data_IF_099582370981
#
_entry.id   IF_099582370981
#
_cell.length_a   1.000
_cell.length_b   1.000
_cell.length_c   1.000
_cell.angle_alpha   90.00
_cell.angle_beta   90.00
_cell.angle_gamma   90.00
#
_symmetry.space_group_name_H-M   'P 1'
#
loop_
_entity.id
_entity.type
_entity.pdbx_description
1 polymer ?
#
# COMPACT_ATOMS: atom_id res chain seq x y z
N UNK A 1 -52.34 42.39 -3.62
CA UNK A 1 -52.72 40.86 -3.11
C UNK A 1 -52.84 40.04 -4.65
N UNK A 2 -52.12 39.42 -5.23
CA UNK A 2 -51.97 38.01 -4.85
C UNK A 2 -50.61 37.19 -5.00
N UNK A 3 -49.96 36.49 -4.33
CA UNK A 3 -49.31 35.55 -4.03
C UNK A 3 -48.40 34.90 -5.07
N UNK A 4 -46.96 35.08 -5.52
CA UNK A 4 -46.50 33.59 -5.60
C UNK A 4 -46.29 32.44 -6.32
N UNK A 5 -45.61 32.55 -7.33
CA UNK A 5 -45.47 31.19 -7.75
C UNK A 5 -43.93 31.25 -7.91
N UNK A 6 -42.61 30.52 -7.16
CA UNK A 6 -41.47 30.69 -7.66
C UNK A 6 -41.71 29.42 -8.30
N UNK A 7 -40.93 29.68 -10.01
CA UNK A 7 -40.33 28.85 -11.01
C UNK A 7 -39.22 28.47 -10.87
N UNK A 8 -39.03 27.83 -10.09
CA UNK A 8 -37.42 27.07 -9.77
C UNK A 8 -37.24 25.99 -11.16
N UNK A 9 -36.83 26.16 -12.07
CA UNK A 9 -36.10 25.44 -13.19
C UNK A 9 -35.02 25.04 -12.89
N UNK A 10 -35.01 23.92 -12.21
CA UNK A 10 -33.25 23.46 -11.62
C UNK A 10 -32.22 23.39 -12.33
N UNK A 11 -31.51 23.84 -12.96
CA UNK A 11 -29.85 23.26 -13.21
C UNK A 11 -29.60 22.13 -12.66
N UNK A 12 -29.76 20.76 -13.70
CA UNK A 12 -29.57 19.48 -13.01
C UNK A 12 -28.12 19.82 -13.70
N UNK A 13 -27.12 19.98 -12.67
CA UNK A 13 -25.26 19.81 -12.46
C UNK A 13 -25.48 18.23 -13.00
N UNK A 14 -25.01 17.69 -13.92
CA UNK A 14 -24.67 16.43 -13.96
C UNK A 14 -22.67 16.33 -12.78
N UNK A 15 -23.16 15.77 -11.70
CA UNK A 15 -22.35 15.14 -10.62
C UNK A 15 -21.56 14.12 -11.40
N UNK A 16 -20.38 14.49 -12.19
CA UNK A 16 -19.67 13.33 -12.66
C UNK A 16 -19.19 12.46 -11.51
N UNK A 17 -19.29 11.80 -10.71
CA UNK A 17 -18.84 11.09 -9.80
C UNK A 17 -17.83 10.14 -10.45
N UNK A 18 -16.12 11.12 -10.23
CA UNK A 18 -14.86 10.36 -10.24
C UNK A 18 -14.49 9.31 -9.07
N UNK A 19 -15.36 7.97 -9.69
CA UNK A 19 -14.59 6.81 -8.92
C UNK A 19 -13.20 7.23 -9.18
N UNK A 20 -12.60 7.43 -7.80
CA UNK A 20 -11.68 7.69 -7.33
C UNK A 20 -10.76 6.10 -7.36
N UNK A 21 -10.25 5.26 -8.85
CA UNK A 21 -9.82 4.07 -9.15
C UNK A 21 -8.91 4.30 -7.59
N UNK A 22 -9.18 3.60 -6.29
CA UNK A 22 -8.06 3.24 -5.36
C UNK A 22 -6.92 2.19 -6.05
N UNK A 23 -6.16 2.99 -6.57
CA UNK A 23 -4.78 1.96 -6.75
C UNK A 23 -4.56 1.68 -5.09
N UNK A 24 -4.72 0.21 -5.11
CA UNK A 24 -4.57 -0.18 -3.62
C UNK A 24 -3.30 -0.09 -3.29
N UNK A 25 -2.76 0.84 -2.84
CA UNK A 25 -1.12 0.16 -2.18
C UNK A 25 -1.43 -0.76 -1.72
N UNK A 26 -0.53 -1.50 -1.89
CA UNK A 26 0.00 -2.66 -0.48
C UNK A 26 1.24 -2.87 0.03
N UNK A 27 1.47 -2.91 1.47
CA UNK A 27 2.43 -3.02 2.19
C UNK A 27 2.30 -4.29 2.45
N UNK A 28 3.69 -4.68 2.79
CA UNK A 28 4.20 -5.96 3.76
C UNK A 28 5.23 -5.52 5.03
N UNK A 29 5.02 -6.17 6.15
CA UNK A 29 6.19 -6.19 6.90
C UNK A 29 6.89 -7.93 6.60
N UNK A 30 8.10 -8.13 6.64
CA UNK A 30 8.53 -9.04 6.34
C UNK A 30 10.23 -9.22 7.39
N UNK A 31 10.48 -10.79 7.67
CA UNK A 31 11.38 -10.79 7.91
C UNK A 31 12.41 -11.68 6.46
N UNK A 32 13.43 -10.99 6.59
CA UNK A 32 14.30 -11.67 5.36
C UNK A 32 16.08 -12.09 6.10
N UNK A 33 16.88 -12.73 5.41
CA UNK A 33 17.92 -13.27 6.36
C UNK A 33 19.39 -13.35 5.09
N UNK A 34 20.10 -12.93 5.34
CA UNK A 34 21.41 -12.85 3.96
C UNK A 34 22.36 -14.45 4.69
N UNK A 35 22.88 -15.79 3.93
CA UNK A 35 23.92 -16.34 4.67
C UNK A 35 25.34 -16.24 4.12
N UNK A 36 25.60 -15.99 5.05
CA UNK A 36 27.37 -15.98 4.42
C UNK A 36 28.05 -14.46 4.48
N UNK A 37 28.18 -13.36 5.91
CA UNK A 37 27.96 -13.58 6.40
C UNK A 37 26.38 -13.44 7.06
N UNK A 38 25.86 -14.10 8.14
CA UNK A 38 24.64 -14.01 8.74
C UNK A 38 23.86 -12.85 8.82
N UNK A 39 23.30 -12.30 8.36
CA UNK A 39 22.46 -10.83 8.54
C UNK A 39 20.97 -11.29 8.31
N UNK A 40 20.32 -10.56 9.26
CA UNK A 40 18.63 -10.44 9.38
C UNK A 40 18.51 -9.03 9.19
N UNK A 41 17.18 -8.66 9.16
CA UNK A 41 16.55 -7.89 8.76
C UNK A 41 14.97 -8.01 9.22
N UNK A 42 14.39 -6.94 9.82
CA UNK A 42 12.74 -7.11 9.62
C UNK A 42 12.77 -5.65 8.71
N UNK A 43 11.58 -5.72 7.40
CA UNK A 43 11.52 -4.78 6.76
C UNK A 43 10.31 -4.78 5.97
N UNK A 44 10.05 -3.30 5.67
CA UNK A 44 8.10 -2.90 4.74
C UNK A 44 8.81 -2.95 3.43
N UNK A 45 8.19 -3.53 2.54
CA UNK A 45 8.23 -3.56 0.87
C UNK A 45 6.67 -3.03 0.69
N UNK A 46 6.91 -2.29 -0.39
CA UNK A 46 5.21 -2.06 -1.22
C UNK A 46 5.56 -2.94 -2.45
N UNK A 47 3.89 -2.93 -2.64
CA UNK A 47 3.90 -3.83 -3.78
C UNK A 47 3.01 -3.33 -5.28
N UNK A 48 3.52 -3.20 -6.18
CA UNK A 48 2.53 -1.92 -7.32
C UNK A 48 1.27 -3.19 -7.39
N UNK A 49 0.63 -3.62 -6.44
CA UNK A 49 -1.01 -4.36 -6.40
C UNK A 49 -1.39 -4.43 -5.10
N UNK A 50 -2.63 -4.35 -5.46
CA UNK A 50 -3.62 -4.68 -4.56
C UNK A 50 -3.79 -6.02 -3.25
N UNK A 51 -3.79 -5.54 -1.92
CA UNK A 51 -3.68 -6.30 -1.09
C UNK A 51 -4.71 -7.62 -1.46
N UNK A 52 -6.25 -7.12 -2.08
CA UNK A 52 -6.66 -8.40 -2.24
C UNK A 52 -5.93 -9.40 -3.25
N UNK A 53 -5.01 -9.32 -4.16
CA UNK A 53 -5.10 -10.21 -4.71
C UNK A 53 -4.05 -11.50 -4.63
N UNK A 54 -3.57 -11.50 -3.25
CA UNK A 54 -3.23 -12.61 -2.78
C UNK A 54 -1.83 -11.94 -2.03
N UNK A 55 -1.82 -12.84 -1.32
CA UNK A 55 0.26 -12.45 -0.41
C UNK A 55 1.29 -12.03 -1.24
N UNK A 56 1.13 -11.88 -2.06
CA UNK A 56 2.15 -11.71 -3.01
C UNK A 56 4.04 -12.50 -2.87
N UNK A 57 3.95 -13.52 -2.11
CA UNK A 57 5.12 -13.91 -1.57
C UNK A 57 6.12 -14.88 -2.81
N UNK A 58 5.73 -14.49 -4.19
CA UNK A 58 7.10 -15.01 -4.54
C UNK A 58 7.33 -13.75 -5.19
N UNK A 59 6.55 -12.75 -5.24
CA UNK A 59 7.14 -11.03 -5.76
C UNK A 59 7.93 -10.86 -5.13
N UNK A 60 7.61 -10.26 -3.53
CA UNK A 60 8.20 -10.28 -2.32
C UNK A 60 9.84 -10.94 -2.57
N UNK A 61 10.02 -12.61 -2.80
CA UNK A 61 10.68 -13.43 -2.32
C UNK A 61 11.87 -12.80 -4.04
N UNK A 62 11.45 -12.37 -5.02
CA UNK A 62 12.08 -12.09 -5.84
C UNK A 62 12.43 -10.68 -5.70
N UNK A 63 12.34 -9.73 -5.17
CA UNK A 63 12.81 -8.44 -5.72
C UNK A 63 13.71 -8.45 -3.97
N UNK A 64 13.81 -9.57 -3.13
CA UNK A 64 14.01 -9.79 -1.99
C UNK A 64 16.26 -10.49 -2.53
N UNK A 65 15.36 -11.32 -2.96
CA UNK A 65 16.73 -12.21 -3.62
C UNK A 65 17.46 -11.54 -4.83
N UNK A 66 16.78 -10.49 -5.90
CA UNK A 66 18.52 -9.67 -6.27
C UNK A 66 18.96 -8.93 -5.63
N UNK A 67 18.54 -8.50 -3.88
CA UNK A 67 19.53 -7.73 -2.66
C UNK A 67 20.22 -9.27 -2.35
N UNK A 68 20.28 -9.87 -2.56
CA UNK A 68 20.95 -11.43 -1.70
C UNK A 68 19.77 -11.93 -0.71
N UNK A 69 19.16 -11.07 -0.21
CA UNK A 69 18.12 -10.83 0.95
C UNK A 69 17.45 -12.54 0.57
N UNK A 70 17.03 -13.80 1.52
CA UNK A 70 16.19 -14.67 1.03
C UNK A 70 15.00 -14.24 2.49
N UNK A 71 13.58 -13.72 1.42
CA UNK A 71 12.24 -13.79 2.63
C UNK A 71 12.29 -14.95 3.12
N UNK A 72 12.16 -15.04 4.75
CA UNK A 72 11.64 -16.15 5.59
C UNK A 72 10.77 -15.89 5.99
N UNK A 73 9.81 -14.81 5.79
CA UNK A 73 8.40 -14.66 6.59
C UNK A 73 7.96 -13.38 6.21
N UNK A 74 6.48 -13.49 6.00
CA UNK A 74 5.72 -12.27 6.05
C UNK A 74 4.67 -12.19 7.13
N UNK A 75 5.35 -11.21 8.03
CA UNK A 75 4.82 -10.93 9.47
C UNK A 75 3.11 -10.30 9.32
N UNK A 76 3.03 -9.25 8.45
CA UNK A 76 1.66 -8.74 8.31
C UNK A 76 1.53 -7.86 6.99
N UNK A 77 0.38 -7.95 6.21
CA UNK A 77 0.40 -7.14 4.96
C UNK A 77 -1.11 -5.91 5.78
N UNK A 78 -0.39 -4.46 5.00
CA UNK A 78 -1.33 -3.39 5.15
C UNK A 78 -1.96 -2.90 3.77
N UNK A 79 -3.15 -2.12 3.82
CA UNK A 79 -3.56 -1.64 2.97
C UNK A 79 -3.01 -0.15 2.90
N UNK A 80 -2.87 0.17 3.96
CA UNK A 80 -2.52 1.79 4.30
C UNK A 80 -1.16 1.31 5.84
N UNK A 81 -0.65 2.40 5.66
CA UNK A 81 0.85 2.97 6.79
C UNK A 81 0.68 4.17 7.48
N UNK A 82 1.06 3.96 8.50
CA UNK A 82 2.17 5.31 9.09
C UNK A 82 3.24 5.31 8.75
N UNK A 83 3.82 5.72 7.53
CA UNK A 83 4.90 6.00 6.92
C UNK A 83 6.08 6.92 7.69
N UNK A 84 5.66 7.93 8.91
CA UNK A 84 6.15 7.98 9.50
C UNK A 84 6.99 7.17 10.98
N UNK A 85 6.19 6.48 11.49
CA UNK A 85 5.87 5.60 12.55
C UNK A 85 7.11 4.39 11.97
N UNK A 86 6.57 3.79 11.00
CA UNK A 86 7.65 2.78 10.16
C UNK A 86 8.81 2.95 9.47
N UNK A 87 9.11 4.16 9.24
CA UNK A 87 10.47 4.69 8.83
C UNK A 87 11.73 4.48 10.66
N UNK A 88 10.69 4.95 11.37
CA UNK A 88 11.92 4.92 12.55
C UNK A 88 11.55 4.18 12.94
N UNK A 89 10.87 2.88 12.61
CA UNK A 89 11.04 1.49 13.23
C UNK A 89 11.61 0.69 12.78
N UNK A 90 11.78 0.74 11.45
CA UNK A 90 12.33 0.01 10.48
C UNK A 90 13.49 0.55 9.86
N UNK A 91 14.12 1.63 10.32
CA UNK A 91 15.30 2.60 9.46
C UNK A 91 15.49 2.41 8.27
N UNK A 92 16.76 1.67 7.81
CA UNK A 92 16.94 1.59 6.49
C UNK A 92 16.35 0.63 5.96
N UNK A 93 15.77 -0.10 6.55
CA UNK A 93 14.69 -1.27 5.71
C UNK A 93 13.33 -0.82 5.27
N UNK A 94 13.38 0.56 5.42
CA UNK A 94 11.77 0.92 5.23
C UNK A 94 11.61 1.48 4.00
N UNK A 95 10.68 0.50 3.33
CA UNK A 95 10.42 0.51 1.97
C UNK A 95 12.08 0.41 1.04
N UNK A 96 12.85 -0.50 0.80
CA UNK A 96 14.13 -0.24 0.39
C UNK A 96 13.93 -1.31 -0.42
N UNK A 97 13.37 -2.27 -0.08
CA UNK A 97 13.40 -3.30 -1.45
C UNK A 97 12.26 -3.11 -2.43
#
# INVERSE_FOLDING_TARGET
MTKMIISALAFWICIGGSAALASGECYYLYKAKKTAPLQLHLGMIKINDTCSSGPHQTQLSDRLAQNGWKLMQIVKQYPEIDGVKFKNDLGEFFLKY
#
